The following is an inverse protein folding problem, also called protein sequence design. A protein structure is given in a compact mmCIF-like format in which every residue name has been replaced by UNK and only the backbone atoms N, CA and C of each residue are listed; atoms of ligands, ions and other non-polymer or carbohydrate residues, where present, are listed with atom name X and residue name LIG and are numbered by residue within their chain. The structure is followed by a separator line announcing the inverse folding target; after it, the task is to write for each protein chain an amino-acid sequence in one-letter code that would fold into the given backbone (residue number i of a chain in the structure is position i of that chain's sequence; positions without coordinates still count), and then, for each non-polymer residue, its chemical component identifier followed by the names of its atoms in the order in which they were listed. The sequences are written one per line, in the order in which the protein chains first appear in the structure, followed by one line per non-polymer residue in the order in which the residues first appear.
data_IF_469601416582
#
_entry.id   IF_469601416582
#
_cell.length_a   1.000
_cell.length_b   1.000
_cell.length_c   1.000
_cell.angle_alpha   90.00
_cell.angle_beta   90.00
_cell.angle_gamma   90.00
#
_symmetry.space_group_name_H-M   'P 1'
#
loop_
_entity.id
_entity.type
_entity.pdbx_description
1 polymer ?
#
# COMPACT_ATOMS: atom_id res chain seq x y z
N UNK A 1 -19.24 5.41 17.84
CA UNK A 1 -19.19 5.13 17.48
C UNK A 1 -18.40 4.67 17.56
N UNK A 2 -18.95 5.42 17.24
CA UNK A 2 -18.21 4.99 16.80
C UNK A 2 -18.04 4.41 16.44
N UNK A 3 -18.05 4.92 15.67
CA UNK A 3 -17.63 4.62 14.70
C UNK A 3 -17.74 3.91 14.64
N UNK A 4 -17.79 4.27 14.43
CA UNK A 4 -17.41 4.10 13.81
C UNK A 4 -16.43 3.96 13.27
N UNK A 5 -16.85 4.30 13.32
CA UNK A 5 -16.05 3.60 12.80
C UNK A 5 -16.05 2.69 12.34
N UNK A 6 -16.07 2.81 12.03
CA UNK A 6 -16.14 2.20 11.56
C UNK A 6 -15.55 1.72 11.08
N UNK A 7 -15.81 2.12 10.85
CA UNK A 7 -15.17 1.33 9.67
C UNK A 7 -14.70 1.10 9.31
N UNK A 8 -14.69 1.56 9.28
CA UNK A 8 -13.82 1.13 9.31
C UNK A 8 -13.39 0.22 8.70
N UNK A 9 -13.75 0.30 8.98
CA UNK A 9 -13.55 -0.60 8.15
C UNK A 9 -13.42 -2.29 7.85
N UNK A 10 -13.64 -2.37 8.80
CA UNK A 10 -13.89 -3.79 9.10
C UNK A 10 -13.69 -4.31 7.65
N UNK A 11 -13.93 -3.76 6.34
CA UNK A 11 -13.36 -4.67 4.77
C UNK A 11 -12.28 -4.61 4.93
N UNK A 12 -11.23 -3.92 5.55
CA UNK A 12 -10.02 -4.37 5.58
C UNK A 12 -8.87 -5.70 5.67
N UNK A 13 -9.81 -6.31 7.18
CA UNK A 13 -9.30 -7.90 6.94
C UNK A 13 -9.67 -8.07 5.93
N UNK A 14 -10.66 -8.29 5.15
CA UNK A 14 -11.10 -8.68 3.78
C UNK A 14 -10.65 -8.23 2.53
N UNK A 15 -9.37 -6.85 2.35
CA UNK A 15 -8.92 -6.24 1.35
C UNK A 15 -8.24 -7.28 1.13
N UNK A 16 -8.24 -7.42 -0.66
CA UNK A 16 -6.68 -8.69 -0.93
C UNK A 16 -5.72 -8.16 -0.85
N UNK A 17 -4.85 -9.02 -1.13
CA UNK A 17 -3.15 -8.82 -0.98
C UNK A 17 -2.81 -7.69 -2.69
N UNK A 18 -3.54 -8.52 -3.46
CA UNK A 18 -3.59 -8.17 -5.15
C UNK A 18 -4.92 -8.57 -5.67
N UNK A 19 -5.42 -7.27 -6.14
CA UNK A 19 -6.73 -7.72 -6.42
C UNK A 19 -6.94 -7.83 -8.22
N UNK A 20 -6.26 -8.69 -8.95
CA UNK A 20 -6.26 -8.55 -10.10
C UNK A 20 -8.00 -8.33 -11.09
N UNK A 21 -8.49 -9.10 -10.36
CA UNK A 21 -9.69 -8.44 -11.24
C UNK A 21 -10.11 -6.94 -11.25
N UNK A 22 -9.38 -6.27 -10.19
CA UNK A 22 -9.67 -5.03 -10.13
C UNK A 22 -9.13 -4.14 -11.09
N UNK A 23 -8.08 -4.18 -10.92
CA UNK A 23 -6.63 -3.94 -11.91
C UNK A 23 -6.64 -4.30 -12.93
N UNK A 24 -7.33 -5.49 -13.69
CA UNK A 24 -7.38 -5.74 -15.36
C UNK A 24 -8.58 -4.98 -15.79
N UNK A 25 -9.67 -4.54 -14.68
CA UNK A 25 -10.74 -3.72 -15.14
C UNK A 25 -10.49 -2.49 -15.56
N UNK A 26 -9.66 -1.91 -14.59
CA UNK A 26 -9.17 -0.36 -14.52
C UNK A 26 -8.18 -0.01 -15.59
N UNK A 27 -7.66 -1.50 -16.24
CA UNK A 27 -6.69 -1.13 -17.70
C UNK A 27 -7.37 -1.26 -18.87
N UNK A 28 -8.80 -1.77 -18.64
CA UNK A 28 -9.20 -2.06 -19.87
C UNK A 28 -8.99 -3.23 -20.27
N UNK A 29 -8.75 -4.04 -19.27
CA UNK A 29 -8.49 -5.45 -19.49
C UNK A 29 -7.39 -5.98 -20.59
N UNK A 30 -6.63 -5.23 -20.45
CA UNK A 30 -5.35 -5.06 -21.15
C UNK A 30 -4.14 -5.26 -20.27
N UNK A 31 -3.45 -6.51 -20.55
CA UNK A 31 -2.56 -7.18 -19.65
C UNK A 31 -1.22 -6.77 -19.61
N UNK A 32 -0.70 -6.26 -20.49
CA UNK A 32 0.34 -5.32 -20.73
C UNK A 32 0.60 -4.11 -19.37
N UNK A 33 -0.55 -3.72 -19.60
CA UNK A 33 -0.62 -2.52 -18.90
C UNK A 33 -0.97 -2.76 -17.39
N UNK A 34 -1.63 -3.41 -17.45
CA UNK A 34 -1.63 -4.74 -15.93
C UNK A 34 0.04 -5.08 -15.40
N UNK A 35 0.19 -5.54 -16.13
CA UNK A 35 1.48 -5.88 -15.80
C UNK A 35 2.69 -4.56 -15.49
N UNK A 36 2.69 -3.56 -16.58
CA UNK A 36 3.84 -2.23 -16.17
C UNK A 36 3.09 -1.77 -14.88
N UNK A 37 1.77 -1.43 -14.24
CA UNK A 37 1.71 -1.04 -12.90
C UNK A 37 2.18 -1.84 -12.11
N UNK A 38 1.85 -3.32 -12.01
CA UNK A 38 2.77 -4.08 -10.92
C UNK A 38 4.36 -4.17 -11.08
N UNK A 39 4.76 -4.10 -12.15
CA UNK A 39 6.44 -3.84 -11.97
C UNK A 39 6.72 -2.62 -11.77
N UNK A 40 6.44 -1.24 -11.77
CA UNK A 40 6.01 -0.05 -11.28
C UNK A 40 6.21 -0.24 -10.31
N UNK A 41 4.89 -0.29 -8.94
CA UNK A 41 5.05 -0.86 -7.84
C UNK A 41 5.95 -1.60 -6.85
N UNK A 42 6.54 -2.74 -7.46
CA UNK A 42 8.00 -3.44 -7.36
C UNK A 42 9.07 -2.33 -7.42
N UNK A 43 9.46 -1.92 -8.93
CA UNK A 43 10.38 -0.82 -8.57
C UNK A 43 10.41 0.12 -7.76
N UNK A 44 9.40 1.13 -7.19
CA UNK A 44 9.01 1.82 -6.54
C UNK A 44 8.97 1.65 -5.22
N UNK A 45 8.59 0.36 -4.60
CA UNK A 45 8.28 -0.38 -3.31
C UNK A 45 9.59 0.62 -2.60
N UNK A 46 10.90 0.36 -2.80
CA UNK A 46 11.85 0.27 -2.45
C UNK A 46 12.38 1.38 -1.58
N UNK A 47 12.63 2.88 -2.86
CA UNK A 47 12.79 4.03 -2.35
C UNK A 47 11.12 4.37 -1.51
N UNK A 48 10.39 4.29 -1.86
CA UNK A 48 9.37 5.11 -0.85
C UNK A 48 8.85 4.54 0.10
N UNK A 49 9.19 2.96 0.71
CA UNK A 49 9.57 2.37 1.76
C UNK A 49 10.53 2.91 2.46
N UNK A 50 11.45 3.39 2.19
CA UNK A 50 12.77 3.78 2.71
C UNK A 50 12.37 5.55 2.91
N UNK A 51 11.27 5.98 1.87
CA UNK A 51 11.23 7.38 2.20
C UNK A 51 9.94 7.41 3.14
N UNK A 52 9.40 6.71 3.58
CA UNK A 52 8.37 6.68 5.20
C UNK A 52 9.30 6.54 6.19
N UNK A 53 10.36 5.49 6.51
CA UNK A 53 11.44 4.84 7.30
C UNK A 53 11.75 6.70 7.44
N UNK A 54 12.62 7.03 6.63
CA UNK A 54 13.19 8.23 6.79
C UNK A 54 12.58 9.39 7.44
N UNK A 55 11.45 9.67 7.49
CA UNK A 55 10.21 10.19 7.65
C UNK A 55 9.42 10.09 9.70
N UNK A 56 10.11 8.73 9.42
CA UNK A 56 9.24 8.22 10.97
C UNK A 56 10.67 8.56 11.87
N UNK A 57 12.14 8.57 11.18
CA UNK A 57 13.00 8.89 12.36
C UNK A 57 13.35 9.67 12.37
N UNK A 58 12.61 10.71 11.46
CA UNK A 58 12.88 12.10 11.86
C UNK A 58 11.54 12.81 12.57
N UNK A 59 10.63 12.06 12.82
CA UNK A 59 9.50 12.56 13.54
C UNK A 59 8.18 13.56 13.17
N UNK A 60 8.56 13.34 11.40
CA UNK A 60 7.81 14.47 11.01
C UNK A 60 6.32 14.23 11.04
N UNK A 61 5.67 14.58 11.39
CA UNK A 61 4.54 14.15 11.35
C UNK A 61 3.79 14.61 9.35
N UNK A 62 4.54 15.14 9.37
CA UNK A 62 3.45 16.19 7.81
C UNK A 62 4.43 15.10 6.54
N UNK A 63 6.22 15.52 6.87
CA UNK A 63 6.85 14.24 5.97
C UNK A 63 6.19 12.80 5.98
N UNK A 64 5.84 12.35 7.20
CA UNK A 64 5.23 10.95 7.28
C UNK A 64 4.49 11.01 6.85
N UNK A 65 2.89 12.08 6.18
CA UNK A 65 1.90 11.74 5.77
C UNK A 65 2.01 12.24 4.35
N UNK A 66 3.03 12.83 3.90
CA UNK A 66 3.53 12.73 2.44
C UNK A 66 3.81 11.85 1.25
N UNK A 67 4.51 10.77 2.77
CA UNK A 67 5.57 10.01 2.02
C UNK A 67 4.18 9.01 1.70
N UNK A 68 3.96 8.44 3.05
CA UNK A 68 2.50 7.46 3.04
C UNK A 68 1.83 7.76 1.44
N UNK A 69 1.36 9.01 1.42
CA UNK A 69 0.47 9.16 0.84
C UNK A 69 0.82 8.94 -0.87
N UNK A 70 1.94 9.60 -1.12
CA UNK A 70 2.97 9.33 -2.59
C UNK A 70 2.31 7.74 -2.65
N UNK A 71 3.26 6.98 -1.43
CA UNK A 71 3.24 5.52 -1.82
C UNK A 71 2.21 4.75 -1.83
N UNK A 72 0.98 5.14 -0.81
CA UNK A 72 -0.19 4.89 -1.27
C UNK A 72 -0.91 4.70 -2.75
N UNK A 73 -0.66 6.06 -3.57
CA UNK A 73 -0.58 5.65 -4.59
C UNK A 73 -0.21 5.06 -5.90
N UNK A 74 0.91 4.73 -5.30
CA UNK A 74 1.36 4.18 -6.39
C UNK A 74 0.84 2.36 -6.16
N UNK A 75 0.89 2.40 -4.72
CA UNK A 75 0.00 0.63 -4.51
C UNK A 75 -1.70 0.98 -4.91
N UNK A 76 -2.15 1.53 -5.11
CA UNK A 76 -3.75 1.83 -5.45
C UNK A 76 -3.34 1.13 -7.09
N UNK A 77 -2.56 2.23 -7.86
CA UNK A 77 -2.26 1.95 -9.52
C UNK A 77 -2.12 0.17 -9.65
N UNK A 78 -1.58 -0.41 -8.19
CA UNK A 78 -1.32 -1.53 -8.62
C UNK A 78 -1.90 -2.65 -7.88
N UNK A 79 -3.19 -2.15 -7.36
CA UNK A 79 -4.32 -2.54 -6.86
C UNK A 79 -3.73 -3.81 -5.63
N UNK A 80 -2.70 -3.12 -4.98
CA UNK A 80 -2.03 -3.71 -3.91
C UNK A 80 -3.04 -2.97 -2.60
N UNK A 81 -4.17 -3.97 -2.16
CA UNK A 81 -4.71 -3.34 -1.82
C UNK A 81 -4.42 -2.98 -0.25
N UNK A 82 -3.99 -4.38 0.13
CA UNK A 82 -3.47 -4.31 1.90
C UNK A 82 -2.51 -3.29 2.17
N UNK A 83 -1.34 -3.51 0.88
CA UNK A 83 -0.20 -2.38 1.81
C UNK A 83 -1.01 -0.81 1.22
N UNK A 84 -2.16 -0.56 0.40
CA UNK A 84 -2.32 0.72 0.19
C UNK A 84 -3.37 1.52 1.94
N UNK A 85 -3.85 0.08 2.02
CA UNK A 85 -5.09 0.02 2.98
C UNK A 85 -3.88 0.37 4.49
N UNK A 86 -2.97 0.02 4.51
CA UNK A 86 -2.14 0.53 5.71
C UNK A 86 -1.30 1.76 5.74
N UNK A 87 -1.14 2.10 4.45
CA UNK A 87 -0.58 3.54 4.22
C UNK A 87 -1.78 4.77 4.26
N UNK A 88 -3.13 4.06 4.03
CA UNK A 88 -4.00 5.00 4.19
C UNK A 88 -3.44 5.32 5.79
N UNK A 89 -3.70 4.33 6.76
CA UNK A 89 -3.79 4.16 8.30
C UNK A 89 -2.63 5.05 8.79
N UNK A 90 -1.41 5.10 8.18
CA UNK A 90 -0.22 5.53 8.63
C UNK A 90 -0.37 7.18 8.28
N UNK A 91 -1.13 7.35 6.72
CA UNK A 91 -1.57 8.97 6.72
C UNK A 91 -2.13 9.20 7.58
N UNK A 92 -2.94 9.15 7.77
CA UNK A 92 -4.32 9.44 9.10
C UNK A 92 -3.43 9.70 10.55
N UNK A 93 -2.74 8.30 11.11
CA UNK A 93 -2.25 8.64 11.84
C UNK A 93 -1.15 9.79 12.07
N UNK A 94 -0.34 9.66 11.05
CA UNK A 94 0.59 11.23 10.82
C UNK A 94 -0.30 12.31 10.82
N UNK A 95 -1.64 12.35 10.18
CA UNK A 95 -1.98 13.98 10.51
C UNK A 95 -2.82 14.02 11.71
N UNK A 96 -2.76 12.93 12.60
CA UNK A 96 -3.11 13.68 14.03
C UNK A 96 -2.16 13.43 15.07
N UNK A 97 -1.03 13.25 14.67
CA UNK A 97 0.62 13.51 14.98
C UNK A 97 0.78 12.05 15.82
N UNK A 98 0.00 11.22 15.69
CA UNK A 98 0.13 9.80 16.33
C UNK A 98 1.56 8.66 15.42
N UNK A 99 2.76 9.38 16.27
CA UNK A 99 3.73 8.55 15.85
C UNK A 99 4.11 7.38 16.29
N UNK A 100 3.69 6.74 17.23
CA UNK A 100 3.94 5.88 17.39
C UNK A 100 2.90 4.42 17.10
N UNK A 101 1.69 5.51 16.40
CA UNK A 101 0.93 4.46 15.48
C UNK A 101 1.20 4.21 14.51
N UNK A 102 1.62 4.98 14.04
CA UNK A 102 2.56 4.98 12.90
C UNK A 102 3.97 3.90 12.31
N UNK A 103 4.62 4.03 13.90
CA UNK A 103 5.74 2.74 13.80
C UNK A 103 5.24 1.31 13.51
N UNK A 104 4.29 1.58 14.74
CA UNK A 104 3.58 0.23 14.46
C UNK A 104 3.23 0.01 12.86
N UNK A 105 2.14 0.58 12.65
CA UNK A 105 1.94 0.20 11.41
C UNK A 105 3.11 0.24 9.90
N UNK A 106 4.16 0.87 9.86
CA UNK A 106 5.28 0.31 9.47
C UNK A 106 5.53 -1.07 9.44
N UNK A 107 5.62 -1.58 10.73
CA UNK A 107 6.01 -2.96 10.98
C UNK A 107 4.97 -3.65 9.73
N UNK A 108 3.80 -3.41 9.73
CA UNK A 108 2.62 -4.17 8.82
C UNK A 108 3.13 -4.12 7.71
N UNK A 109 3.11 -2.93 7.65
CA UNK A 109 3.45 -2.49 5.89
C UNK A 109 4.88 -3.19 5.37
N UNK A 110 5.80 -3.48 5.81
CA UNK A 110 6.94 -4.21 5.48
C UNK A 110 6.61 -5.90 5.34
N UNK A 111 5.71 -5.97 6.43
CA UNK A 111 5.34 -7.51 6.42
C UNK A 111 4.18 -7.91 4.75
N UNK A 112 3.52 -6.93 4.49
CA UNK A 112 1.85 -6.98 3.29
C UNK A 112 3.10 -6.64 2.38
N UNK A 113 4.43 -5.81 2.22
CA UNK A 113 4.60 -5.94 1.42
C UNK A 113 5.64 -6.66 0.40
N UNK A 114 6.18 -7.57 1.62
CA UNK A 114 6.52 -9.16 1.42
C UNK A 114 5.63 -9.97 0.85
N UNK A 115 3.97 -10.00 1.36
CA UNK A 115 3.46 -11.01 1.29
C UNK A 115 2.75 -10.52 -0.56
N UNK A 116 2.90 -9.42 -0.84
CA UNK A 116 2.26 -9.14 -2.01
C UNK A 116 3.56 -9.87 -3.22
N UNK A 117 4.71 -9.50 -3.00
CA UNK A 117 6.16 -9.53 -3.82
C UNK A 117 5.63 -11.22 -3.99
N UNK A 118 5.29 -12.02 -2.52
CA UNK A 118 5.27 -13.58 -2.81
C UNK A 118 3.95 -13.83 -3.36
N UNK A 119 2.74 -13.09 -3.56
CA UNK A 119 1.96 -13.49 -4.20
C UNK A 119 2.13 -13.27 -5.81
N UNK A 120 2.59 -12.26 -5.98
CA UNK A 120 2.81 -11.88 -7.16
C UNK A 120 3.44 -12.71 -8.23
N UNK A 121 4.87 -13.62 -7.42
CA UNK A 121 6.13 -14.54 -7.64
C UNK A 121 5.15 -15.50 -7.86
N UNK A 122 4.33 -16.37 -6.76
CA UNK A 122 3.60 -17.64 -7.07
C UNK A 122 2.73 -17.67 -8.10
N UNK A 123 1.92 -16.47 -8.46
CA UNK A 123 0.58 -16.59 -9.38
C UNK A 123 1.33 -16.30 -10.99
N UNK A 124 2.12 -16.08 -11.08
CA UNK A 124 3.08 -15.76 -12.66
C UNK A 124 2.80 -14.70 -13.16
N UNK A 125 2.03 -13.95 -12.47
CA UNK A 125 1.23 -12.75 -13.06
C UNK A 125 2.58 -11.65 -14.17
N UNK A 126 3.53 -11.93 -13.66
CA UNK A 126 4.65 -10.66 -14.49
C UNK A 126 4.77 -11.85 -15.65
N UNK A 127 4.97 -12.93 -15.80
CA UNK A 127 5.73 -13.60 -16.55
C UNK A 127 4.44 -14.05 -17.89
N UNK A 128 2.92 -13.97 -17.66
CA UNK A 128 2.19 -13.81 -18.09
C UNK A 128 1.48 -12.60 -19.21
N UNK A 129 2.77 -12.08 -20.16
CA UNK A 129 1.88 -11.39 -20.79
C UNK A 129 1.51 -11.85 -22.12
#
# INVERSE_FOLDING_TARGET
VKAAAPAVRPEEPEAKVFDQEKLMYNMGGLKELAVDSVSMFLEYSVPYYNEVRNSLEEKNPDKIRRSAHKFKGTSLNACAMRVAGILLKIELSARDGNIEQCRSMFEDLGRQIEIFKNEISVSDFLSAK
#
